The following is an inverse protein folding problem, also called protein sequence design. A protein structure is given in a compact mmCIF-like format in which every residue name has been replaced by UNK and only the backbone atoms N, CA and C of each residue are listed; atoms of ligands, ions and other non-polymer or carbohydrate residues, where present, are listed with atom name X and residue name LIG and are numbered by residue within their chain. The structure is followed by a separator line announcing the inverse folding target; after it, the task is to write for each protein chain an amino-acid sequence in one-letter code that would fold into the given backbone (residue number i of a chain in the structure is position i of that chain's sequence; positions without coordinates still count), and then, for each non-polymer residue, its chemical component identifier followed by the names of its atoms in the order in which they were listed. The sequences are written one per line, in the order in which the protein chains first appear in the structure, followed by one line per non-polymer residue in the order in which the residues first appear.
data_IF_098470425013
#
_entry.id   IF_098470425013
#
_cell.length_a   1.000
_cell.length_b   1.000
_cell.length_c   1.000
_cell.angle_alpha   90.00
_cell.angle_beta   90.00
_cell.angle_gamma   90.00
#
_symmetry.space_group_name_H-M   'P 1'
#
loop_
_entity.id
_entity.type
_entity.pdbx_description
1 polymer ?
#
# COMPACT_ATOMS: atom_id res chain seq x y z
N UNK A 1 12.43 -24.35 80.13
CA UNK A 1 11.58 -23.87 79.09
C UNK A 1 12.59 -22.88 77.97
N UNK A 2 12.96 -23.28 77.05
CA UNK A 2 13.57 -23.24 75.95
C UNK A 2 12.82 -22.37 74.99
N UNK A 3 12.64 -20.88 74.63
CA UNK A 3 12.16 -20.08 73.76
C UNK A 3 13.21 -19.38 73.46
N UNK A 4 13.56 -19.77 71.95
CA UNK A 4 14.41 -19.22 71.19
C UNK A 4 14.04 -19.71 69.77
N UNK A 5 13.51 -18.88 69.15
CA UNK A 5 13.81 -18.64 67.23
C UNK A 5 12.53 -17.51 66.54
N UNK A 6 13.43 -16.24 66.82
CA UNK A 6 13.80 -15.55 65.68
C UNK A 6 12.88 -14.79 64.64
N UNK A 7 12.48 -13.52 64.18
CA UNK A 7 12.49 -12.71 63.44
C UNK A 7 11.71 -12.91 62.06
N UNK A 8 10.55 -12.43 61.97
CA UNK A 8 9.77 -12.14 60.65
C UNK A 8 10.13 -11.33 59.65
N UNK A 9 10.63 -11.90 58.71
CA UNK A 9 11.28 -10.77 58.31
C UNK A 9 9.97 -9.87 57.00
N UNK A 10 10.43 -8.93 56.36
CA UNK A 10 9.86 -8.14 55.26
C UNK A 10 9.13 -8.62 54.46
N UNK A 11 7.63 -7.86 54.54
CA UNK A 11 7.05 -7.87 53.10
C UNK A 11 7.06 -5.80 52.85
N UNK A 12 8.10 -6.05 52.01
CA UNK A 12 7.83 -4.79 51.32
C UNK A 12 7.93 -5.26 49.78
N UNK A 13 7.22 -4.79 48.89
CA UNK A 13 7.00 -4.43 47.62
C UNK A 13 5.86 -5.40 46.64
N UNK A 14 5.27 -4.77 46.20
CA UNK A 14 4.59 -5.59 45.09
C UNK A 14 3.39 -4.15 44.43
N UNK A 15 4.18 -3.13 43.48
CA UNK A 15 3.49 -2.06 42.59
C UNK A 15 3.03 -3.06 41.39
N UNK A 16 1.72 -3.08 41.07
CA UNK A 16 0.80 -3.70 39.43
C UNK A 16 1.75 -3.08 38.51
N UNK A 17 1.99 -3.66 37.14
CA UNK A 17 1.51 -3.47 36.39
C UNK A 17 0.85 -4.38 35.57
N UNK A 18 -0.04 -4.20 34.96
CA UNK A 18 -1.02 -4.72 33.88
C UNK A 18 -1.78 -3.79 33.02
N UNK A 19 -0.84 -2.59 32.90
CA UNK A 19 -0.82 -2.17 31.20
C UNK A 19 -0.88 -2.85 29.90
N UNK A 20 -1.56 -3.46 29.48
CA UNK A 20 -1.92 -4.12 28.42
C UNK A 20 -1.45 -3.48 27.41
N UNK A 21 -0.53 -3.36 27.22
CA UNK A 21 0.66 -2.69 25.86
C UNK A 21 -0.04 -3.04 24.34
N UNK A 22 -1.02 -2.49 24.06
CA UNK A 22 -1.60 -2.77 22.56
C UNK A 22 -1.09 -2.37 21.52
N UNK A 23 0.12 -1.56 21.92
CA UNK A 23 1.17 -1.21 21.42
C UNK A 23 1.90 -1.91 19.53
N UNK A 24 2.16 -3.16 19.75
CA UNK A 24 2.98 -4.28 18.91
C UNK A 24 2.12 -4.06 17.77
N UNK A 25 0.61 -4.79 17.91
CA UNK A 25 -0.47 -4.89 16.23
C UNK A 25 -0.64 -3.87 16.01
N UNK A 26 -0.90 -2.72 16.45
CA UNK A 26 -1.00 -1.24 15.58
C UNK A 26 0.41 -0.92 14.34
N UNK A 27 1.43 -0.96 15.17
CA UNK A 27 2.66 -0.63 14.52
C UNK A 27 2.84 -1.88 13.44
N UNK A 28 2.64 -2.80 13.33
CA UNK A 28 2.49 -4.25 12.69
C UNK A 28 1.47 -3.83 11.33
N UNK A 29 0.18 -3.31 11.60
CA UNK A 29 -1.03 -2.97 11.19
C UNK A 29 -0.42 -1.88 9.99
N UNK A 30 -0.21 -1.14 10.83
CA UNK A 30 0.89 0.41 9.77
C UNK A 30 1.71 -0.28 8.84
N UNK A 31 3.17 -1.06 9.27
CA UNK A 31 3.43 -1.55 8.32
C UNK A 31 3.66 -2.16 7.43
N UNK A 32 2.49 -3.08 8.03
CA UNK A 32 1.48 -3.72 6.68
C UNK A 32 0.93 -2.92 5.91
N UNK A 33 0.60 -1.83 6.11
CA UNK A 33 -0.40 -0.93 5.25
C UNK A 33 0.55 0.23 4.20
N UNK A 34 1.47 0.59 5.17
CA UNK A 34 2.54 0.97 4.50
C UNK A 34 3.15 0.04 3.04
N UNK A 35 3.76 -1.05 3.77
CA UNK A 35 4.02 -2.08 2.58
C UNK A 35 3.61 -2.50 1.20
N UNK A 36 2.12 -2.35 1.45
CA UNK A 36 0.94 -2.87 1.03
C UNK A 36 0.67 -1.45 -0.36
N UNK A 37 0.94 -0.48 0.38
CA UNK A 37 0.86 0.73 -0.57
C UNK A 37 2.04 0.98 -1.01
N UNK A 38 2.89 0.83 -1.05
CA UNK A 38 4.28 0.41 -1.73
C UNK A 38 4.14 -0.64 -3.00
N UNK A 39 3.96 -1.18 -2.65
CA UNK A 39 3.88 -3.14 -3.49
C UNK A 39 2.38 -2.95 -4.34
N UNK A 40 1.38 -2.40 -4.00
CA UNK A 40 0.50 -2.72 -4.78
C UNK A 40 0.34 -1.85 -6.64
N UNK A 41 1.27 -0.91 -6.51
CA UNK A 41 1.27 -0.16 -8.16
C UNK A 41 2.36 -1.00 -8.70
N UNK A 42 2.98 -1.60 -8.34
CA UNK A 42 3.89 -2.53 -8.97
C UNK A 42 3.63 -3.80 -9.87
N UNK A 43 1.99 -4.12 -9.09
CA UNK A 43 1.24 -5.23 -9.88
C UNK A 43 0.87 -5.01 -11.36
N UNK A 44 0.55 -3.27 -11.24
CA UNK A 44 -0.09 -2.27 -12.78
C UNK A 44 1.13 -2.90 -13.79
N UNK A 45 2.67 -3.17 -13.59
CA UNK A 45 3.40 -2.97 -14.41
C UNK A 45 3.55 -4.48 -15.04
N UNK A 46 3.25 -5.52 -14.65
CA UNK A 46 3.37 -6.83 -15.17
C UNK A 46 2.06 -7.16 -16.01
N UNK A 47 1.13 -6.08 -16.65
CA UNK A 47 0.76 -6.36 -17.67
C UNK A 47 1.29 -5.67 -19.25
N UNK A 48 1.80 -6.54 -20.15
CA UNK A 48 1.94 -5.96 -21.27
C UNK A 48 1.36 -5.04 -21.93
N UNK A 49 1.02 -3.86 -21.40
CA UNK A 49 0.45 -3.20 -22.06
C UNK A 49 1.32 -2.30 -23.59
N UNK A 50 0.34 -2.28 -24.65
CA UNK A 50 1.15 -1.79 -25.85
C UNK A 50 1.09 -0.59 -25.56
N UNK A 51 2.68 0.46 -25.67
CA UNK A 51 3.09 1.59 -26.07
C UNK A 51 2.00 2.47 -26.02
N UNK A 52 1.18 3.18 -25.36
CA UNK A 52 0.27 4.71 -25.55
C UNK A 52 1.24 5.51 -26.38
N UNK A 53 2.22 5.24 -26.70
CA UNK A 53 2.64 6.16 -27.85
C UNK A 53 1.68 6.35 -29.46
N UNK A 54 1.33 7.90 -29.55
CA UNK A 54 0.33 8.53 -30.35
C UNK A 54 -1.38 8.17 -29.55
N UNK A 55 -2.10 9.19 -30.25
CA UNK A 55 -3.13 9.21 -30.25
C UNK A 55 -4.16 8.29 -30.67
N UNK A 56 -3.86 7.17 -31.47
CA UNK A 56 -4.28 6.21 -31.86
C UNK A 56 -3.26 5.17 -31.75
N UNK A 57 -3.66 4.16 -31.02
CA UNK A 57 -2.67 2.28 -31.28
C UNK A 57 -3.58 1.56 -31.74
N UNK A 58 -3.39 0.65 -32.70
CA UNK A 58 -3.99 0.09 -33.32
C UNK A 58 -3.02 -1.31 -33.42
N UNK A 59 -2.81 -2.32 -32.08
CA UNK A 59 -2.40 -3.38 -31.91
C UNK A 59 -2.82 -4.85 -32.54
N UNK A 60 -4.26 -4.53 -32.68
CA UNK A 60 -5.05 -5.81 -33.60
C UNK A 60 -4.68 -5.85 -35.04
N UNK A 61 -4.43 -4.68 -35.37
CA UNK A 61 -4.19 -4.74 -37.12
C UNK A 61 -5.67 -4.90 -37.85
N UNK A 62 -6.52 -4.66 -36.88
CA UNK A 62 -8.07 -4.75 -37.60
C UNK A 62 -8.59 -3.14 -38.39
N UNK A 63 -7.74 -2.03 -38.26
CA UNK A 63 -7.94 -0.78 -39.21
C UNK A 63 -6.97 -0.27 -39.84
N UNK A 64 -7.43 -0.38 -41.28
CA UNK A 64 -6.96 0.82 -42.58
C UNK A 64 -6.40 1.66 -42.17
N UNK A 65 -5.13 2.09 -42.70
CA UNK A 65 -3.89 2.97 -42.63
C UNK A 65 -5.38 4.80 -42.94
N UNK A 66 -6.15 4.25 -43.44
CA UNK A 66 -7.27 5.87 -43.71
C UNK A 66 -8.05 6.22 -42.60
N UNK A 67 -8.62 5.16 -42.22
CA UNK A 67 -9.21 5.18 -40.73
C UNK A 67 -8.41 5.28 -39.68
N UNK A 68 -7.20 5.14 -39.61
CA UNK A 68 -6.36 5.56 -38.03
C UNK A 68 -6.18 7.30 -38.47
N UNK A 69 -5.89 7.76 -39.96
CA UNK A 69 -5.67 8.91 -39.91
C UNK A 69 -6.54 10.12 -39.72
N UNK A 70 -7.83 9.37 -40.34
CA UNK A 70 -9.05 10.55 -39.81
C UNK A 70 -9.35 10.65 -38.47
N UNK A 71 -9.06 9.03 -37.63
CA UNK A 71 -9.22 9.15 -36.10
C UNK A 71 -8.56 9.92 -35.40
N UNK A 72 -6.73 10.03 -35.81
CA UNK A 72 -5.97 10.93 -35.52
C UNK A 72 -6.40 12.54 -35.40
N UNK A 73 -6.98 13.06 -36.91
CA UNK A 73 -7.01 14.24 -36.99
C UNK A 73 -8.37 14.36 -36.14
N UNK A 74 -9.13 13.33 -36.29
CA UNK A 74 -10.40 14.07 -35.24
C UNK A 74 -10.49 14.53 -33.98
N UNK A 75 -9.27 13.18 -33.03
CA UNK A 75 -8.30 13.47 -32.02
C UNK A 75 -8.07 14.60 -31.70
N UNK A 76 -7.01 14.98 -32.65
CA UNK A 76 -6.09 16.43 -32.75
C UNK A 76 -7.03 18.09 -32.03
N UNK A 77 -8.29 17.68 -33.46
CA UNK A 77 -9.47 18.29 -33.38
C UNK A 77 -9.97 19.08 -31.93
N UNK A 78 -10.06 17.83 -31.23
CA UNK A 78 -11.39 17.57 -30.09
C UNK A 78 -10.01 18.41 -29.21
N UNK A 79 -8.59 17.79 -28.83
CA UNK A 79 -7.61 18.25 -28.14
C UNK A 79 -7.43 19.94 -28.13
N UNK A 80 -7.72 20.85 -29.58
CA UNK A 80 -7.28 21.63 -29.88
C UNK A 80 -8.86 22.64 -29.15
N UNK A 81 -9.51 22.05 -29.47
CA UNK A 81 -11.10 22.75 -28.71
C UNK A 81 -11.44 22.52 -27.19
N UNK A 82 -10.99 21.52 -26.50
CA UNK A 82 -10.95 21.13 -24.76
C UNK A 82 -10.16 22.43 -24.42
N UNK A 83 -9.27 23.12 -25.10
CA UNK A 83 -8.22 24.33 -24.23
C UNK A 83 -9.03 25.25 -23.92
#
# INVERSE_FOLDING_TARGET
MAFRATNARSDSEGPGPAGQRGAPRVYITFLGLLVSLLLLPLAAFAADLPALTGRVVDNAGIIDAGTRAALTQKLAAFEAKGS
#
